data_IF_280489879316
#
_entry.id   IF_280489879316
#
_cell.length_a   1.000
_cell.length_b   1.000
_cell.length_c   1.000
_cell.angle_alpha   90.00
_cell.angle_beta   90.00
_cell.angle_gamma   90.00
#
_symmetry.space_group_name_H-M   'P 1'
#
loop_
_entity.id
_entity.type
_entity.pdbx_description
1 polymer ?
#
# COMPACT_ATOMS: atom_id res chain seq x y z
N UNK A 1 46.55 -10.91 42.23
CA UNK A 1 45.89 -11.22 41.00
C UNK A 1 45.47 -10.63 40.03
N UNK A 2 46.52 -10.83 38.72
CA UNK A 2 46.11 -10.75 37.61
C UNK A 2 45.01 -10.54 37.27
N UNK A 3 44.42 -10.13 35.77
CA UNK A 3 44.43 -10.76 34.62
C UNK A 3 43.98 -9.98 33.44
N UNK A 4 44.27 -9.04 32.76
CA UNK A 4 44.08 -8.35 31.88
C UNK A 4 43.29 -9.01 30.49
N UNK A 5 42.44 -8.81 29.44
CA UNK A 5 42.24 -9.09 28.14
C UNK A 5 40.80 -8.50 28.17
N UNK A 6 40.20 -8.00 27.12
CA UNK A 6 40.45 -7.04 25.99
C UNK A 6 40.44 -7.67 24.49
N UNK A 7 39.55 -7.11 23.79
CA UNK A 7 38.98 -7.24 22.43
C UNK A 7 37.92 -8.10 22.19
N UNK A 8 36.98 -7.91 21.08
CA UNK A 8 36.62 -6.57 20.33
C UNK A 8 35.43 -7.10 19.16
N UNK A 9 35.54 -6.02 18.38
CA UNK A 9 34.31 -6.60 17.14
C UNK A 9 33.15 -5.84 17.09
N UNK A 10 32.80 -4.34 16.40
CA UNK A 10 32.49 -4.14 15.20
C UNK A 10 30.99 -4.66 15.03
N UNK A 11 30.02 -3.34 14.48
CA UNK A 11 29.47 -2.96 13.33
C UNK A 11 27.92 -3.46 13.50
N UNK A 12 27.04 -2.62 13.46
CA UNK A 12 25.33 -2.82 13.13
C UNK A 12 24.30 -2.95 13.77
N UNK A 13 23.46 -1.94 13.67
CA UNK A 13 23.04 -0.80 13.03
C UNK A 13 22.04 -0.51 13.20
N UNK A 14 21.89 1.12 13.19
CA UNK A 14 20.70 1.45 13.05
C UNK A 14 19.56 0.82 12.52
N UNK A 15 18.37 0.87 13.41
CA UNK A 15 17.01 0.45 12.88
C UNK A 15 15.72 0.41 13.96
N UNK A 16 16.13 0.78 15.03
CA UNK A 16 14.54 1.02 15.64
C UNK A 16 13.81 1.58 15.23
N UNK A 17 13.60 2.01 14.35
CA UNK A 17 12.33 3.27 13.74
C UNK A 17 11.50 2.63 12.21
N UNK A 18 11.08 1.51 12.41
CA UNK A 18 10.34 0.70 11.76
C UNK A 18 9.15 -0.18 12.14
N UNK A 19 8.62 -0.25 12.85
CA UNK A 19 7.37 -0.12 12.95
C UNK A 19 6.85 0.58 14.08
N UNK A 20 6.12 1.95 13.64
CA UNK A 20 4.77 2.91 14.36
C UNK A 20 4.61 3.21 12.74
N UNK A 21 3.27 2.39 12.51
CA UNK A 21 2.16 2.75 11.95
C UNK A 21 1.72 3.81 13.14
N UNK A 22 1.32 4.87 12.86
CA UNK A 22 1.04 6.05 13.37
C UNK A 22 -0.71 5.71 13.24
N UNK A 23 -0.59 4.73 14.19
CA UNK A 23 -2.78 4.92 14.17
C UNK A 23 -2.93 6.36 14.38
N UNK A 24 -2.74 7.44 14.31
CA UNK A 24 -3.54 8.57 14.32
C UNK A 24 -5.15 8.27 14.44
N UNK A 25 -6.05 8.60 15.15
CA UNK A 25 -7.46 8.73 14.92
C UNK A 25 -7.92 9.64 13.91
N UNK A 26 -8.32 8.80 12.45
CA UNK A 26 -8.37 8.97 11.25
C UNK A 26 -10.34 9.65 11.67
N UNK A 27 -10.68 10.58 12.33
CA UNK A 27 -11.53 11.34 12.56
C UNK A 27 -11.45 12.94 11.41
N UNK A 28 -12.31 12.63 10.24
CA UNK A 28 -12.08 13.89 8.95
C UNK A 28 -10.83 14.43 8.68
N UNK A 29 -10.19 13.81 7.64
CA UNK A 29 -9.20 14.80 7.30
C UNK A 29 -8.89 13.70 5.82
N UNK A 30 -8.75 14.30 4.70
CA UNK A 30 -7.87 14.15 3.44
C UNK A 30 -7.34 12.91 3.36
N UNK A 31 -8.05 11.67 3.43
CA UNK A 31 -7.49 10.45 3.23
C UNK A 31 -6.09 10.39 2.06
N UNK A 32 -5.07 10.86 2.02
CA UNK A 32 -3.92 10.27 1.08
C UNK A 32 -3.80 8.74 0.70
N UNK A 33 -4.04 9.03 -0.78
CA UNK A 33 -4.14 7.15 -1.39
C UNK A 33 -2.82 6.78 -1.65
N UNK A 34 -2.57 5.78 -1.13
CA UNK A 34 -1.33 5.33 -1.25
C UNK A 34 -1.07 4.31 -2.65
N UNK A 35 -0.68 4.24 -3.81
CA UNK A 35 -1.17 3.02 -4.92
C UNK A 35 0.26 2.81 -5.47
N UNK A 36 0.20 1.97 -6.33
CA UNK A 36 1.37 2.03 -7.48
C UNK A 36 0.85 1.75 -9.12
N UNK A 37 1.45 2.08 -9.68
CA UNK A 37 1.07 1.56 -11.38
C UNK A 37 1.96 0.42 -11.40
N UNK A 38 1.49 -0.84 -11.11
CA UNK A 38 2.33 -2.19 -11.56
C UNK A 38 2.02 -2.58 -13.12
N UNK A 39 3.10 -3.12 -13.71
CA UNK A 39 2.85 -3.96 -15.06
C UNK A 39 2.77 -5.18 -15.15
N UNK A 40 1.61 -6.01 -14.80
CA UNK A 40 1.89 -7.70 -15.20
C UNK A 40 1.31 -7.99 -16.77
N UNK A 41 2.46 -8.98 -16.89
CA UNK A 41 2.50 -9.30 -18.33
C UNK A 41 2.20 -8.13 -19.26
N UNK A 42 1.10 -7.94 -19.63
CA UNK A 42 0.83 -6.87 -20.86
C UNK A 42 -0.16 -6.18 -20.71
N UNK A 43 -0.48 -6.36 -18.86
CA UNK A 43 -1.51 -5.53 -18.27
C UNK A 43 -1.48 -4.44 -17.51
N UNK A 44 -1.48 -3.70 -17.54
CA UNK A 44 -0.98 -2.29 -16.13
C UNK A 44 -2.32 -2.03 -15.51
N UNK A 45 -2.07 -2.19 -14.15
CA UNK A 45 -2.69 -2.72 -13.18
C UNK A 45 -2.19 -1.30 -12.06
N UNK A 46 -3.55 -0.67 -10.85
CA UNK A 46 -3.51 0.15 -10.19
C UNK A 46 -3.56 -0.69 -9.14
N UNK A 47 -2.60 -0.70 -8.18
CA UNK A 47 -3.00 -1.56 -6.78
C UNK A 47 -2.98 -0.14 -5.90
N UNK A 48 -3.96 -0.50 -4.75
CA UNK A 48 -4.50 1.08 -3.83
C UNK A 48 -3.90 0.38 -2.62
N UNK A 49 -3.44 0.59 -1.98
CA UNK A 49 -3.24 0.62 -0.13
C UNK A 49 -4.27 0.65 0.52
N UNK A 50 -4.85 0.13 0.79
CA UNK A 50 -6.22 0.24 1.89
C UNK A 50 -5.93 -0.72 3.02
N UNK A 51 -6.84 -0.28 3.72
CA UNK A 51 -6.81 -1.45 5.01
C UNK A 51 -7.85 -2.30 5.07
N UNK A 52 -7.61 -3.20 5.89
CA UNK A 52 -8.55 -4.74 5.42
C UNK A 52 -10.02 -4.66 5.65
N UNK A 53 -10.12 -3.45 6.10
CA UNK A 53 -11.74 -3.53 6.53
C UNK A 53 -12.43 -3.20 5.14
N UNK A 54 -11.58 -2.45 4.10
CA UNK A 54 -11.90 -1.56 2.97
C UNK A 54 -11.93 -2.83 1.85
N UNK A 55 -11.23 -4.00 2.02
CA UNK A 55 -11.17 -5.37 1.21
C UNK A 55 -12.51 -6.21 1.48
N UNK A 56 -13.65 -5.47 2.03
CA UNK A 56 -14.36 -6.40 2.32
C UNK A 56 -16.00 -6.18 1.40
N UNK A 57 -16.39 -6.82 0.94
CA UNK A 57 -17.52 -6.52 -0.18
C UNK A 57 -18.57 -5.52 0.17
N UNK A 58 -18.79 -4.97 1.42
CA UNK A 58 -19.43 -4.41 1.80
C UNK A 58 -19.37 -3.22 1.78
N UNK A 59 -17.70 -2.62 1.93
CA UNK A 59 -17.38 -1.83 1.56
C UNK A 59 -15.97 -1.00 0.73
N UNK A 60 -15.40 -2.46 0.33
CA UNK A 60 -14.50 -2.22 -1.30
C UNK A 60 -15.18 -1.82 -2.19
N UNK A 61 -16.13 -1.59 -3.03
CA UNK A 61 -17.09 -0.67 -3.48
C UNK A 61 -16.55 0.91 -3.14
N UNK A 62 -17.07 1.21 -2.39
CA UNK A 62 -16.69 2.71 -1.90
C UNK A 62 -15.21 3.11 -2.22
N UNK A 63 -14.28 1.77 -1.67
CA UNK A 63 -12.66 2.54 -1.75
C UNK A 63 -12.46 2.54 -3.05
N UNK A 64 -12.98 1.63 -4.02
CA UNK A 64 -12.86 1.60 -5.41
C UNK A 64 -13.22 2.45 -6.11
N UNK A 65 -14.27 3.56 -5.71
CA UNK A 65 -15.06 4.35 -6.15
C UNK A 65 -13.91 5.50 -6.21
N UNK A 66 -13.61 5.69 -4.75
CA UNK A 66 -12.19 6.56 -4.16
C UNK A 66 -10.90 6.43 -5.35
N UNK A 67 -10.94 5.47 -5.43
CA UNK A 67 -9.15 4.78 -6.63
C UNK A 67 -9.70 5.50 -7.75
N UNK A 68 -10.92 5.25 -8.26
CA UNK A 68 -10.93 5.41 -9.88
C UNK A 68 -11.20 6.89 -9.67
N UNK A 69 -11.14 8.02 -8.95
CA UNK A 69 -10.59 9.27 -9.18
C UNK A 69 -9.43 9.74 -9.53
N UNK A 70 -8.43 9.01 -9.23
CA UNK A 70 -6.98 8.78 -9.43
C UNK A 70 -7.12 8.23 -10.37
N UNK A 71 -7.42 6.94 -10.59
CA UNK A 71 -7.50 5.70 -12.19
C UNK A 71 -8.23 5.19 -12.22
N UNK A 72 -9.06 6.75 -13.42
CA UNK A 72 -10.26 6.58 -13.87
C UNK A 72 -10.25 5.54 -15.57
N UNK A 73 -8.86 5.20 -15.44
CA UNK A 73 -8.97 4.54 -17.03
C UNK A 73 -8.84 3.19 -16.66
N UNK A 74 -7.71 2.54 -15.38
CA UNK A 74 -6.83 1.45 -15.50
C UNK A 74 -8.13 0.23 -14.40
N UNK A 75 -7.35 -0.57 -14.61
CA UNK A 75 -8.07 -1.80 -13.68
C UNK A 75 -7.80 -1.19 -12.21
N UNK A 76 -8.28 -1.65 -10.96
CA UNK A 76 -7.88 -1.15 -9.67
C UNK A 76 -8.15 -2.73 -8.76
N UNK A 77 -7.17 -2.90 -8.52
CA UNK A 77 -6.51 -3.53 -7.18
C UNK A 77 -6.49 -3.16 -5.98
N UNK A 78 -7.63 -3.14 -5.08
CA UNK A 78 -7.47 -2.90 -3.58
C UNK A 78 -6.98 -4.05 -2.66
N UNK A 79 -5.63 -3.26 -2.18
CA UNK A 79 -5.06 -4.60 -1.59
C UNK A 79 -4.35 -4.12 -0.13
N UNK A 80 -4.69 -5.60 0.99
CA UNK A 80 -4.58 -4.71 2.29
C UNK A 80 -3.07 -5.18 2.48
N UNK A 81 -2.34 -4.00 3.69
CA UNK A 81 -0.93 -4.48 4.04
C UNK A 81 -0.84 -6.06 4.57
N UNK A 82 0.05 -6.83 4.71
CA UNK A 82 -0.20 -8.10 5.03
C UNK A 82 0.24 -8.37 6.58
N UNK A 83 -1.10 -9.08 6.88
CA UNK A 83 -1.15 -9.03 8.27
C UNK A 83 -1.05 -11.14 8.57
N UNK A 84 -0.17 -11.24 9.75
CA UNK A 84 0.52 -12.20 9.82
C UNK A 84 0.81 -12.99 7.59
N UNK A 85 0.76 -13.90 8.04
CA UNK A 85 0.93 -14.82 6.46
C UNK A 85 -0.13 -14.06 5.27
N UNK A 86 -1.31 -13.51 5.18
CA UNK A 86 -2.08 -13.09 4.22
C UNK A 86 -2.42 -11.81 4.15
N UNK A 87 -2.67 -11.27 2.95
CA UNK A 87 -2.77 -9.88 2.39
C UNK A 87 -4.49 -10.32 2.03
N UNK A 88 -5.20 -9.36 2.07
CA UNK A 88 -6.67 -9.14 1.61
C UNK A 88 -6.67 -8.39 0.23
N UNK A 89 -7.58 -8.98 -0.51
CA UNK A 89 -7.24 -8.06 -2.13
C UNK A 89 -8.77 -8.20 -2.44
N UNK A 90 -9.46 -6.93 -2.83
CA UNK A 90 -10.63 -6.84 -3.51
C UNK A 90 -10.36 -6.45 -5.08
N UNK A 91 -10.94 -6.74 -6.03
CA UNK A 91 -11.28 -6.11 -7.47
C UNK A 91 -12.38 -6.75 -7.89
N UNK A 92 -12.94 -5.66 -9.39
CA UNK A 92 -14.49 -6.20 -9.69
C UNK A 92 -14.23 -6.96 -10.93
N UNK A 93 -12.57 -7.09 -11.11
CA UNK A 93 -12.39 -8.36 -12.05
C UNK A 93 -11.73 -9.71 -11.45
N UNK A 94 -11.15 -11.10 -12.48
CA UNK A 94 -10.82 -12.17 -12.01
C UNK A 94 -9.35 -11.85 -11.72
N UNK A 95 -8.93 -11.55 -10.45
CA UNK A 95 -7.48 -11.61 -9.74
C UNK A 95 -6.41 -12.85 -9.58
N UNK A 96 -7.41 -14.16 -9.91
CA UNK A 96 -6.61 -15.29 -9.87
C UNK A 96 -5.14 -15.46 -10.54
N UNK A 97 -5.42 -14.79 -12.16
CA UNK A 97 -4.41 -15.15 -12.77
C UNK A 97 -2.75 -14.36 -12.37
N UNK A 98 -3.32 -13.19 -11.79
CA UNK A 98 -2.28 -11.99 -11.43
C UNK A 98 -1.69 -12.42 -10.05
N UNK A 99 -2.86 -12.92 -8.89
CA UNK A 99 -2.24 -12.94 -7.89
C UNK A 99 -0.84 -13.45 -7.32
N UNK A 100 -0.16 -14.51 -8.01
CA UNK A 100 0.95 -15.02 -7.92
C UNK A 100 2.40 -14.10 -8.29
N UNK A 101 1.98 -13.02 -9.38
CA UNK A 101 2.47 -12.34 -9.02
C UNK A 101 2.99 -11.17 -8.62
N UNK A 102 2.07 -10.47 -7.98
CA UNK A 102 1.35 -9.49 -6.54
C UNK A 102 2.21 -9.77 -5.48
N UNK A 103 3.25 -8.98 -4.94
CA UNK A 103 3.75 -9.22 -4.23
C UNK A 103 4.11 -7.68 -3.19
N UNK A 104 2.81 -7.90 -2.50
CA UNK A 104 3.09 -6.33 -1.50
C UNK A 104 4.09 -5.32 -0.79
N UNK A 105 5.11 -6.59 -0.58
CA UNK A 105 6.28 -5.90 0.14
C UNK A 105 7.63 -5.74 -0.68
N UNK A 106 7.18 -6.09 -2.38
CA UNK A 106 7.96 -5.41 -3.26
C UNK A 106 7.30 -4.36 -4.22
N UNK A 107 6.01 -3.89 -3.84
CA UNK A 107 5.52 -2.82 -4.49
C UNK A 107 6.02 -1.45 -4.35
N UNK A 108 6.31 -0.32 -5.12
CA UNK A 108 6.82 0.56 -4.57
C UNK A 108 6.11 1.93 -4.19
N UNK A 109 5.14 1.85 -3.31
CA UNK A 109 3.86 2.63 -3.18
C UNK A 109 4.33 3.84 -2.83
N UNK A 110 3.48 4.80 -3.67
CA UNK A 110 3.54 6.11 -3.83
C UNK A 110 2.38 6.93 -3.12
N UNK A 111 2.39 7.70 -2.65
CA UNK A 111 0.89 8.68 -2.22
C UNK A 111 0.64 9.60 -3.53
N UNK A 112 -0.40 9.16 -3.78
CA UNK A 112 -1.16 9.91 -5.00
C UNK A 112 -1.74 11.48 -4.49
N UNK A 113 -1.34 12.08 -5.41
CA UNK A 113 -2.14 13.81 -4.65
C UNK A 113 -3.75 13.44 -5.44
N UNK A 114 -4.29 14.15 -4.95
CA UNK A 114 -6.14 14.30 -6.14
C UNK A 114 -5.55 14.56 -7.18
N UNK A 115 -6.08 14.38 -8.57
CA UNK A 115 -6.31 15.28 -10.21
C UNK A 115 -6.50 16.74 -9.40
N UNK A 116 -5.57 17.87 -9.46
CA UNK A 116 -6.35 18.79 -9.72
C UNK A 116 -7.54 18.79 -10.70
N UNK A 117 -8.66 20.13 -9.30
CA UNK A 117 -9.82 20.34 -9.54
C UNK A 117 -9.66 20.98 -10.83
N UNK A 118 -10.63 19.77 -12.17
CA UNK A 118 -10.78 20.81 -13.44
C UNK A 118 -10.71 22.81 -12.75
N UNK A 119 -10.44 22.88 -13.21
CA UNK A 119 -9.89 24.75 -13.12
C UNK A 119 -11.72 25.50 -13.77
N UNK A 120 -12.87 25.64 -13.00
CA UNK A 120 -14.30 25.98 -13.93
C UNK A 120 -13.92 26.88 -15.44
N UNK A 121 -14.08 26.78 -16.46
CA UNK A 121 -13.82 27.57 -17.44
C UNK A 121 -14.68 29.01 -17.15
N UNK A 122 -13.87 30.13 -16.74
CA UNK A 122 -14.25 31.49 -16.52
C UNK A 122 -15.25 32.03 -17.58
#
# INVERSE_FOLDING_TARGET
MDERGQQGGFFGGWNELFFQQDRRPMHNAFMQLCAAIINIKQTQLAVVQVEPEHTLPTTAPAALMRAQRYFPTLPILLLSPRIGDFSRSYATFNITPLIGHINADEIAWRVCEPPASPEPPF
#
